data_IF_749678127434
#
_entry.id   IF_749678127434
#
_cell.length_a   1.000
_cell.length_b   1.000
_cell.length_c   1.000
_cell.angle_alpha   90.00
_cell.angle_beta   90.00
_cell.angle_gamma   90.00
#
_symmetry.space_group_name_H-M   'P 1'
#
loop_
_entity.id
_entity.type
_entity.pdbx_description
1 polymer ?
#
# COMPACT_ATOMS: atom_id res chain seq x y z
N UNK A 1 15.11 -63.81 -16.97
CA UNK A 1 15.87 -62.65 -18.24
C UNK A 1 14.72 -61.75 -18.81
N UNK A 2 14.97 -60.89 -18.19
CA UNK A 2 13.90 -59.46 -18.83
C UNK A 2 14.82 -58.70 -19.62
N UNK A 3 13.94 -58.89 -20.49
CA UNK A 3 14.44 -57.80 -21.90
C UNK A 3 15.05 -55.85 -21.75
N UNK A 4 15.88 -55.64 -21.94
CA UNK A 4 16.76 -54.15 -22.03
C UNK A 4 15.84 -53.58 -22.65
N UNK A 5 14.83 -52.72 -22.49
CA UNK A 5 14.04 -51.94 -22.79
C UNK A 5 15.10 -50.51 -23.45
N UNK A 6 15.06 -50.78 -25.12
CA UNK A 6 15.45 -49.95 -25.68
C UNK A 6 14.43 -48.77 -25.92
N UNK A 7 15.45 -47.63 -24.96
CA UNK A 7 14.53 -46.00 -25.31
C UNK A 7 15.22 -45.66 -26.96
N UNK A 8 14.86 -45.42 -27.46
CA UNK A 8 14.85 -44.45 -28.97
C UNK A 8 15.61 -43.36 -28.61
N UNK A 9 16.94 -43.12 -29.20
CA UNK A 9 17.63 -41.80 -29.23
C UNK A 9 16.97 -40.61 -29.80
N UNK A 10 16.56 -40.05 -29.18
CA UNK A 10 15.55 -38.91 -29.97
C UNK A 10 16.76 -37.64 -30.20
N UNK A 11 17.26 -37.89 -31.52
CA UNK A 11 17.79 -36.49 -32.08
C UNK A 11 17.29 -35.77 -32.21
N UNK A 12 16.53 -34.65 -31.59
CA UNK A 12 15.79 -33.30 -31.45
C UNK A 12 17.00 -32.57 -32.19
N UNK A 13 16.54 -32.44 -33.54
CA UNK A 13 17.24 -30.59 -33.84
C UNK A 13 17.83 -29.81 -33.05
N UNK A 14 18.95 -29.44 -33.54
CA UNK A 14 19.80 -28.16 -32.24
C UNK A 14 19.84 -27.24 -32.68
N UNK A 15 18.89 -26.91 -33.52
CA UNK A 15 19.27 -25.95 -34.74
C UNK A 15 18.29 -24.11 -33.39
N UNK A 16 17.45 -24.75 -33.02
CA UNK A 16 16.31 -23.48 -32.35
C UNK A 16 17.26 -23.15 -30.99
N UNK A 17 18.34 -23.50 -30.53
CA UNK A 17 18.75 -23.19 -29.07
C UNK A 17 19.74 -22.08 -29.24
N UNK A 18 19.77 -21.33 -30.05
CA UNK A 18 20.69 -20.13 -30.36
C UNK A 18 19.94 -18.35 -29.88
N UNK A 19 18.56 -18.40 -30.22
CA UNK A 19 18.34 -17.16 -29.85
C UNK A 19 18.00 -16.82 -28.24
N UNK A 20 18.45 -17.28 -27.38
CA UNK A 20 18.74 -16.68 -26.14
C UNK A 20 20.29 -15.44 -26.49
N UNK A 21 19.83 -14.54 -26.73
CA UNK A 21 21.31 -13.48 -26.85
C UNK A 21 20.91 -12.60 -26.07
N UNK A 22 21.21 -12.27 -24.96
CA UNK A 22 21.35 -10.78 -24.33
C UNK A 22 21.17 -9.78 -24.85
N UNK A 23 21.93 -9.41 -26.18
CA UNK A 23 22.21 -8.32 -26.69
C UNK A 23 21.33 -7.69 -27.50
N UNK A 24 19.80 -8.35 -27.09
CA UNK A 24 18.66 -7.44 -27.87
C UNK A 24 17.59 -6.38 -27.51
N UNK A 25 18.32 -5.88 -26.24
CA UNK A 25 18.13 -4.55 -25.25
C UNK A 25 18.46 -3.35 -25.50
N UNK A 26 19.86 -3.27 -26.30
CA UNK A 26 19.96 -1.69 -26.93
C UNK A 26 19.30 -1.40 -28.39
N UNK A 27 18.65 -2.06 -28.83
CA UNK A 27 17.49 -1.82 -30.19
C UNK A 27 16.46 -1.28 -29.21
N UNK A 28 15.76 -2.44 -28.21
CA UNK A 28 14.79 -2.05 -27.92
C UNK A 28 14.73 -0.93 -26.55
N UNK A 29 15.36 -0.63 -26.28
CA UNK A 29 15.73 0.68 -25.01
C UNK A 29 15.85 1.64 -25.71
N UNK A 30 16.27 1.76 -26.85
CA UNK A 30 16.75 3.31 -27.84
C UNK A 30 15.21 3.05 -28.67
N UNK A 31 14.74 2.08 -28.94
CA UNK A 31 13.43 2.35 -29.43
C UNK A 31 12.31 2.47 -28.33
N UNK A 32 12.39 1.90 -27.23
CA UNK A 32 11.47 2.52 -26.33
C UNK A 32 11.27 3.91 -25.77
N UNK A 33 12.48 4.71 -25.90
CA UNK A 33 12.94 6.05 -25.17
C UNK A 33 12.56 7.16 -26.81
N UNK A 34 12.30 6.33 -27.47
CA UNK A 34 11.91 6.78 -29.45
C UNK A 34 10.14 6.75 -29.41
N UNK A 35 9.49 5.42 -29.06
CA UNK A 35 8.34 6.00 -28.69
C UNK A 35 7.50 6.50 -27.90
N UNK A 36 8.33 6.00 -26.44
CA UNK A 36 7.60 7.38 -25.71
C UNK A 36 7.73 8.71 -26.36
N UNK A 37 8.11 9.09 -26.74
CA UNK A 37 8.47 10.45 -27.05
C UNK A 37 7.47 10.69 -28.69
N UNK A 38 7.47 9.73 -29.67
CA UNK A 38 6.57 9.83 -30.54
C UNK A 38 4.98 9.82 -30.18
N UNK A 39 4.82 9.40 -29.36
CA UNK A 39 3.51 8.83 -28.33
C UNK A 39 3.10 10.21 -27.60
N UNK A 40 3.95 10.82 -26.80
CA UNK A 40 3.59 12.41 -26.21
C UNK A 40 3.74 13.48 -27.65
N UNK A 41 4.48 13.17 -28.77
CA UNK A 41 4.09 14.41 -30.04
C UNK A 41 2.95 14.25 -30.28
N UNK A 42 2.42 12.72 -31.21
CA UNK A 42 1.44 12.00 -31.34
C UNK A 42 -0.08 13.06 -30.73
N UNK A 43 0.19 12.78 -29.59
CA UNK A 43 -1.26 13.60 -28.77
C UNK A 43 -1.27 14.80 -28.58
N UNK A 44 -0.65 15.83 -29.11
CA UNK A 44 -0.40 17.23 -29.04
C UNK A 44 -1.22 17.88 -30.01
N UNK A 45 -2.46 19.11 -30.36
CA UNK A 45 -3.36 19.39 -31.23
C UNK A 45 -1.92 20.38 -32.20
N UNK A 46 -0.75 20.33 -32.19
CA UNK A 46 0.32 21.19 -32.65
C UNK A 46 0.89 20.23 -34.04
N UNK A 47 0.70 18.58 -33.63
CA UNK A 47 1.38 17.94 -34.35
C UNK A 47 0.56 17.90 -35.83
N UNK A 48 -1.38 17.46 -35.15
CA UNK A 48 -2.28 17.97 -36.50
C UNK A 48 -2.20 19.02 -37.22
N UNK A 49 -1.87 20.56 -36.95
CA UNK A 49 -1.88 21.76 -37.36
C UNK A 49 -0.49 21.58 -38.54
N UNK A 50 1.01 20.92 -37.52
CA UNK A 50 1.79 20.88 -38.91
C UNK A 50 1.81 20.04 -40.02
N UNK A 51 0.92 19.16 -39.73
CA UNK A 51 0.70 18.06 -40.77
C UNK A 51 -0.66 18.77 -41.74
N UNK A 52 -1.68 19.62 -41.34
CA UNK A 52 -2.57 20.09 -42.14
C UNK A 52 -1.63 21.33 -43.12
N UNK A 53 -0.87 22.11 -42.64
CA UNK A 53 0.10 23.22 -42.96
C UNK A 53 0.94 22.29 -44.11
N UNK A 54 1.60 21.54 -44.01
CA UNK A 54 2.62 20.58 -44.71
C UNK A 54 1.53 20.64 -45.99
N UNK A 55 0.11 19.51 -45.95
CA UNK A 55 -0.46 19.08 -47.37
C UNK A 55 -0.70 20.49 -47.73
N UNK A 56 -0.91 21.57 -47.64
CA UNK A 56 -1.92 23.09 -48.00
C UNK A 56 -0.85 23.17 -48.91
N UNK A 57 0.82 23.41 -48.33
CA UNK A 57 2.18 24.02 -48.88
C UNK A 57 2.40 23.12 -50.01
N UNK A 58 2.06 21.71 -49.63
CA UNK A 58 2.57 20.94 -50.61
C UNK A 58 1.43 21.07 -52.11
N UNK A 59 0.15 21.29 -51.74
CA UNK A 59 -0.61 21.21 -52.84
C UNK A 59 -0.67 22.73 -53.72
N UNK A 60 0.25 23.79 -52.90
CA UNK A 60 -0.32 24.84 -53.28
C UNK A 60 1.36 25.43 -54.39
N UNK A 61 2.51 24.34 -53.74
CA UNK A 61 3.80 24.34 -54.41
C UNK A 61 3.35 23.77 -55.58
N UNK A 62 2.65 22.77 -56.09
CA UNK A 62 2.37 21.75 -57.11
C UNK A 62 1.13 22.45 -58.12
N UNK A 63 0.29 23.28 -57.10
CA UNK A 63 -0.44 24.25 -58.04
C UNK A 63 -0.42 25.65 -58.55
N UNK A 64 0.80 26.36 -58.13
CA UNK A 64 1.71 26.77 -58.81
C UNK A 64 2.63 26.74 -59.48
N UNK A 65 2.76 25.19 -59.86
CA UNK A 65 3.88 24.32 -61.04
C UNK A 65 5.20 25.33 -60.84
N UNK A 66 6.05 25.13 -60.48
CA UNK A 66 7.24 25.92 -60.04
C UNK A 66 7.95 25.26 -61.64
N UNK A 67 8.09 25.98 -62.08
CA UNK A 67 8.09 25.92 -63.62
C UNK A 67 8.04 25.53 -64.67
N UNK A 68 6.23 25.56 -64.70
CA UNK A 68 5.59 24.85 -65.57
C UNK A 68 5.36 23.53 -65.99
N UNK A 69 6.26 22.43 -65.19
CA UNK A 69 5.93 21.61 -65.19
C UNK A 69 5.06 21.22 -63.96
N UNK A 70 4.22 20.29 -64.06
CA UNK A 70 3.09 19.58 -63.05
C UNK A 70 4.31 18.38 -62.48
N UNK A 71 4.71 18.61 -61.77
CA UNK A 71 5.54 17.42 -60.60
C UNK A 71 4.38 16.50 -60.16
N UNK A 72 3.40 16.98 -59.95
CA UNK A 72 2.30 16.33 -59.22
C UNK A 72 0.90 16.53 -59.65
N UNK A 73 0.43 15.91 -60.62
CA UNK A 73 -1.04 16.35 -61.17
C UNK A 73 -1.94 16.02 -60.55
N UNK A 74 -3.19 16.70 -60.38
CA UNK A 74 -4.65 15.88 -59.69
C UNK A 74 -4.46 14.80 -59.93
N UNK A 75 -4.75 13.75 -59.47
CA UNK A 75 -5.20 13.78 -57.91
C UNK A 75 -3.69 13.03 -56.77
N UNK A 76 -2.75 14.29 -57.27
CA UNK A 76 -1.48 13.91 -56.37
C UNK A 76 -1.15 12.72 -56.06
N UNK A 77 -0.56 11.91 -56.93
CA UNK A 77 0.03 10.27 -57.20
C UNK A 77 1.55 10.02 -55.66
N UNK A 78 2.23 10.92 -55.80
CA UNK A 78 3.37 11.34 -54.90
C UNK A 78 2.95 11.15 -53.89
N UNK A 79 1.53 12.09 -53.77
CA UNK A 79 1.97 12.73 -51.81
C UNK A 79 0.74 11.05 -51.32
N UNK A 80 -0.10 10.81 -52.14
CA UNK A 80 -0.85 9.51 -52.00
C UNK A 80 -0.05 8.24 -51.22
N UNK A 81 0.92 8.01 -52.78
CA UNK A 81 2.28 7.33 -52.30
C UNK A 81 3.04 7.31 -51.04
N UNK A 82 3.45 8.62 -50.69
CA UNK A 82 4.06 8.89 -49.67
C UNK A 82 3.39 8.53 -47.97
N UNK A 83 2.06 8.60 -48.46
CA UNK A 83 1.27 8.59 -47.10
C UNK A 83 1.04 7.15 -47.13
N UNK A 84 0.82 6.41 -47.95
CA UNK A 84 0.44 4.61 -47.88
C UNK A 84 1.59 4.36 -47.51
N UNK A 85 2.77 5.02 -47.78
CA UNK A 85 4.15 4.11 -47.23
C UNK A 85 4.05 4.68 -45.77
N UNK A 86 3.94 6.25 -44.90
CA UNK A 86 3.96 6.43 -44.19
C UNK A 86 3.32 5.41 -43.25
N UNK A 87 1.72 5.33 -43.73
CA UNK A 87 0.49 4.56 -42.74
C UNK A 87 1.37 2.73 -42.87
N UNK A 88 1.90 2.41 -43.72
CA UNK A 88 2.25 0.95 -43.89
C UNK A 88 3.90 0.81 -42.90
N UNK A 89 4.96 1.89 -42.60
CA UNK A 89 5.67 1.69 -41.59
C UNK A 89 5.43 2.18 -40.40
N UNK A 90 3.76 2.72 -40.09
CA UNK A 90 3.37 3.16 -39.29
C UNK A 90 2.84 1.97 -37.98
N UNK A 91 2.33 1.04 -38.84
CA UNK A 91 1.91 0.10 -38.16
C UNK A 91 2.57 -0.75 -37.62
N UNK A 92 3.39 -1.38 -38.11
CA UNK A 92 4.65 -2.08 -37.14
C UNK A 92 5.25 -1.30 -36.09
N UNK A 93 5.34 0.11 -36.31
CA UNK A 93 6.16 0.84 -35.12
C UNK A 93 4.89 0.68 -33.90
N UNK A 94 3.46 0.88 -34.33
CA UNK A 94 2.66 1.28 -33.37
C UNK A 94 2.44 0.23 -32.35
N UNK A 95 2.41 -1.22 -33.33
CA UNK A 95 2.49 -2.90 -32.59
C UNK A 95 3.46 -2.73 -31.60
N UNK A 96 4.96 -2.31 -31.65
CA UNK A 96 5.79 -2.48 -31.06
C UNK A 96 5.60 -1.17 -29.34
N UNK A 97 4.84 -0.35 -30.13
CA UNK A 97 4.38 0.44 -28.61
C UNK A 97 3.41 0.26 -28.30
N UNK A 98 2.47 -0.57 -28.36
CA UNK A 98 1.26 -0.84 -28.11
C UNK A 98 1.58 -2.10 -27.17
N UNK A 99 2.56 -3.38 -27.59
CA UNK A 99 3.04 -4.53 -26.95
C UNK A 99 3.36 -3.98 -25.86
N UNK A 100 4.63 -3.14 -25.71
CA UNK A 100 5.03 -2.46 -24.38
C UNK A 100 4.71 -1.88 -23.60
N UNK A 101 3.28 -1.06 -23.87
CA UNK A 101 2.20 -0.39 -23.22
C UNK A 101 1.26 -1.60 -22.26
N UNK A 102 1.15 -2.79 -22.84
CA UNK A 102 0.13 -3.62 -22.57
C UNK A 102 1.13 -4.64 -21.59
N UNK A 103 2.73 -4.89 -21.64
CA UNK A 103 3.53 -5.45 -20.98
C UNK A 103 3.81 -4.55 -19.65
N UNK A 104 3.56 -2.96 -19.21
CA UNK A 104 3.55 -2.16 -18.45
C UNK A 104 2.20 -2.33 -17.77
N UNK A 105 0.95 -2.33 -18.60
CA UNK A 105 -0.20 -2.32 -17.87
C UNK A 105 0.06 -3.63 -17.08
N UNK A 106 0.11 -4.92 -17.63
CA UNK A 106 0.07 -6.44 -16.98
C UNK A 106 1.17 -6.35 -15.43
N UNK A 107 2.37 -5.08 -15.40
CA UNK A 107 2.67 -5.23 -14.53
C UNK A 107 2.11 -4.70 -13.39
N UNK A 108 1.66 -3.09 -13.48
CA UNK A 108 0.80 -2.57 -12.51
C UNK A 108 -0.11 -3.23 -12.22
N UNK A 109 -1.12 -4.53 -13.20
CA UNK A 109 -2.21 -5.29 -12.63
C UNK A 109 -1.53 -6.49 -11.71
N UNK A 110 -0.66 -6.66 -11.77
CA UNK A 110 -0.25 -7.71 -11.22
C UNK A 110 0.09 -7.43 -10.12
N UNK A 111 0.92 -6.39 -9.74
CA UNK A 111 1.32 -5.15 -8.48
C UNK A 111 0.08 -4.42 -7.50
N UNK A 112 -1.23 -4.39 -8.12
CA UNK A 112 -2.46 -3.92 -7.64
C UNK A 112 -2.98 -5.37 -7.00
N UNK A 113 -3.32 -6.51 -8.07
CA UNK A 113 -3.46 -7.46 -7.19
C UNK A 113 -2.80 -7.93 -6.30
N UNK A 114 -1.24 -7.91 -6.14
CA UNK A 114 -0.50 -8.49 -5.06
C UNK A 114 -0.96 -7.35 -3.76
N UNK A 115 -1.16 -5.67 -4.02
CA UNK A 115 -1.71 -5.35 -3.13
C UNK A 115 -2.64 -5.57 -2.21
N UNK A 116 -3.78 -5.33 -3.20
CA UNK A 116 -5.12 -5.74 -2.78
C UNK A 116 -5.12 -7.37 -2.06
N UNK A 117 -4.58 -8.29 -1.87
CA UNK A 117 -4.16 -9.56 -1.32
C UNK A 117 -3.40 -9.12 -0.22
N UNK A 118 -2.64 -8.39 -0.14
CA UNK A 118 -2.11 -7.92 1.69
C UNK A 118 -2.85 -6.69 2.28
N UNK A 119 -3.57 -5.81 1.22
CA UNK A 119 -4.36 -5.01 2.17
C UNK A 119 -5.94 -5.85 3.01
N UNK A 120 -5.96 -7.17 2.00
CA UNK A 120 -7.17 -7.86 2.58
C UNK A 120 -6.49 -8.67 3.87
N UNK A 121 -5.48 -8.94 3.78
CA UNK A 121 -4.85 -9.66 4.77
C UNK A 121 -4.15 -8.66 6.30
N UNK A 122 -3.93 -7.99 6.19
CA UNK A 122 -3.76 -6.38 7.08
C UNK A 122 -5.26 -6.89 7.86
N UNK A 123 -6.31 -5.96 6.70
CA UNK A 123 -7.98 -6.23 7.25
C UNK A 123 -8.35 -7.08 8.08
N UNK A 124 -8.07 -8.59 7.50
CA UNK A 124 -8.15 -9.44 8.67
C UNK A 124 -7.13 -10.28 9.96
N UNK A 125 -6.23 -9.41 9.89
CA UNK A 125 -5.30 -9.17 10.96
C UNK A 125 -6.10 -8.37 12.13
N UNK A 126 -5.92 -7.05 11.68
CA UNK A 126 -6.45 -5.99 12.56
C UNK A 126 -7.75 -6.48 12.87
N UNK A 127 -8.93 -7.23 12.19
CA UNK A 127 -10.09 -7.07 12.61
C UNK A 127 -9.71 -8.28 13.88
N UNK A 128 -8.87 -9.18 13.76
CA UNK A 128 -8.86 -10.36 14.46
C UNK A 128 -8.14 -10.07 15.71
N UNK A 129 -7.20 -9.00 15.61
CA UNK A 129 -6.84 -8.14 17.14
C UNK A 129 -7.44 -7.21 17.33
N UNK A 130 -8.46 -6.72 16.89
CA UNK A 130 -9.55 -5.88 17.47
C UNK A 130 -10.83 -6.87 17.85
N UNK A 131 -10.93 -8.03 17.88
CA UNK A 131 -11.67 -9.19 18.53
C UNK A 131 -10.89 -9.43 19.79
N UNK A 132 -9.84 -9.40 19.32
CA UNK A 132 -9.07 -10.37 21.06
C UNK A 132 -8.91 -9.29 22.18
N UNK A 133 -8.84 -8.31 21.83
CA UNK A 133 -8.65 -6.81 21.72
C UNK A 133 -10.05 -6.86 22.94
N UNK A 134 -11.28 -6.51 22.05
CA UNK A 134 -12.65 -6.64 22.64
C UNK A 134 -13.09 -7.64 23.97
N UNK A 135 -12.15 -9.23 23.45
CA UNK A 135 -12.57 -10.00 24.75
C UNK A 135 -11.75 -9.75 25.95
N UNK A 136 -10.51 -9.23 25.77
CA UNK A 136 -9.36 -8.69 27.23
C UNK A 136 -10.09 -7.71 27.56
N UNK A 137 -10.60 -6.56 26.98
CA UNK A 137 -11.79 -5.60 27.48
C UNK A 137 -12.94 -6.17 28.47
N UNK A 138 -13.64 -7.06 27.59
CA UNK A 138 -14.43 -7.37 28.46
C UNK A 138 -14.53 -7.75 30.01
N UNK A 139 -13.69 -8.42 30.53
CA UNK A 139 -13.04 -9.38 31.11
C UNK A 139 -12.75 -8.35 32.22
N UNK A 140 -12.54 -7.17 31.76
CA UNK A 140 -11.92 -5.80 32.52
C UNK A 140 -12.97 -4.99 33.56
N UNK A 141 -14.30 -4.92 32.22
CA UNK A 141 -15.34 -3.90 32.45
C UNK A 141 -15.92 -4.14 32.59
N UNK A 142 -16.61 -5.95 33.18
CA UNK A 142 -17.64 -6.32 33.82
C UNK A 142 -18.02 -5.70 35.04
N UNK A 143 -19.33 -5.07 35.17
CA UNK A 143 -20.01 -4.23 36.48
C UNK A 143 -19.44 -5.24 37.53
N UNK A 144 -19.55 -6.12 37.92
CA UNK A 144 -18.87 -7.08 38.81
C UNK A 144 -17.76 -7.20 39.09
N UNK A 145 -17.08 -7.11 38.54
CA UNK A 145 -15.61 -7.00 38.40
C UNK A 145 -15.08 -5.01 39.35
N UNK A 146 -15.50 -4.42 38.51
CA UNK A 146 -15.35 -2.91 38.80
C UNK A 146 -15.99 -2.53 40.53
N UNK A 147 -17.23 -3.44 40.50
CA UNK A 147 -17.63 -3.28 41.70
C UNK A 147 -16.83 -4.31 43.07
N UNK A 148 -16.62 -4.98 42.68
CA UNK A 148 -15.64 -5.59 43.47
C UNK A 148 -14.17 -4.75 44.18
N UNK A 149 -13.75 -4.21 42.79
CA UNK A 149 -12.61 -3.80 43.52
C UNK A 149 -13.08 -2.28 44.32
N UNK A 150 -14.14 -1.82 43.77
CA UNK A 150 -14.30 -0.78 44.48
C UNK A 150 -14.61 -1.12 45.74
N UNK A 151 -15.49 -1.97 46.51
CA UNK A 151 -15.93 -2.90 47.19
C UNK A 151 -14.64 -3.11 48.26
N UNK A 152 -13.55 -3.83 47.45
CA UNK A 152 -12.27 -4.31 48.44
C UNK A 152 -11.30 -3.05 48.94
N UNK A 153 -11.32 -1.91 48.02
CA UNK A 153 -10.95 -0.70 48.30
C UNK A 153 -11.96 0.40 49.21
N UNK A 154 -12.95 0.35 49.56
CA UNK A 154 -13.69 0.85 50.42
C UNK A 154 -14.00 0.11 51.63
N UNK A 155 -13.39 -1.15 51.73
CA UNK A 155 -13.17 -2.04 52.78
C UNK A 155 -12.15 -1.57 53.54
N UNK A 156 -10.95 -2.09 52.77
CA UNK A 156 -9.35 -2.00 53.48
C UNK A 156 -9.70 -0.17 53.54
N UNK A 157 -9.91 0.66 53.52
CA UNK A 157 -10.02 1.84 53.80
C UNK A 157 -10.38 2.77 55.13
N UNK A 158 -12.01 1.71 55.21
CA UNK A 158 -12.99 1.55 56.67
C UNK A 158 -11.61 1.09 57.61
N UNK A 159 -11.19 -0.24 57.24
CA UNK A 159 -10.27 -0.82 58.35
C UNK A 159 -9.14 -0.06 58.73
N UNK A 160 -8.67 0.41 57.94
CA UNK A 160 -7.48 1.28 58.16
C UNK A 160 -8.12 2.51 59.20
N UNK A 161 -9.05 3.29 58.74
CA UNK A 161 -9.69 4.21 59.64
C UNK A 161 -10.48 3.60 61.42
N UNK A 162 -10.42 2.60 60.75
CA UNK A 162 -11.14 1.75 62.56
C UNK A 162 -9.85 1.37 63.21
N UNK A 163 -8.72 1.43 62.82
CA UNK A 163 -7.33 0.91 63.00
C UNK A 163 -7.22 2.06 63.65
N UNK A 164 -6.86 3.26 63.00
CA UNK A 164 -6.69 4.60 63.74
C UNK A 164 -7.34 5.13 64.71
N UNK A 165 -8.50 4.87 64.77
CA UNK A 165 -9.57 5.30 65.42
C UNK A 165 -9.17 4.51 67.07
N UNK A 166 -9.04 3.00 66.81
CA UNK A 166 -8.36 2.15 67.41
C UNK A 166 -7.12 2.43 68.99
N UNK A 167 -6.26 2.85 67.81
CA UNK A 167 -5.07 3.51 68.17
C UNK A 167 -5.16 4.71 69.23
N UNK A 168 -5.99 5.82 68.35
CA UNK A 168 -6.46 6.77 68.96
C UNK A 168 -7.36 6.88 70.60
N UNK A 169 -7.83 5.80 70.75
CA UNK A 169 -8.88 5.41 71.76
C UNK A 169 -8.20 4.84 72.99
N UNK A 170 -6.71 3.71 72.57
CA UNK A 170 -6.25 3.48 73.40
C UNK A 170 -4.93 4.07 74.12
N UNK A 171 -4.98 5.09 73.34
CA UNK A 171 -3.99 6.18 73.66
C UNK A 171 -4.55 7.24 74.45
N UNK A 172 -5.99 6.86 74.52
CA UNK A 172 -6.67 8.29 75.55
C UNK A 172 -7.04 7.29 76.83
N UNK A 173 -7.41 6.18 76.63
CA UNK A 173 -7.65 5.11 78.18
C UNK A 173 -6.11 5.08 78.97
N UNK A 174 -4.68 5.17 78.13
CA UNK A 174 -3.50 5.18 78.91
C UNK A 174 -3.10 6.24 79.77
N UNK A 175 -3.90 7.53 79.18
CA UNK A 175 -3.43 8.90 79.57
C UNK A 175 -4.46 9.24 80.28
N UNK A 176 -6.10 8.46 80.82
CA UNK A 176 -6.73 8.79 81.82
C UNK A 176 -7.02 8.08 83.01
N UNK A 177 -6.30 6.78 82.95
CA UNK A 177 -5.53 5.67 84.22
C UNK A 177 -4.25 6.66 84.71
N UNK A 178 -3.60 7.73 84.16
CA UNK A 178 -2.32 8.36 85.25
C UNK A 178 -3.16 9.76 86.17
N UNK A 179 -4.61 10.09 85.59
CA UNK A 179 -4.92 11.44 86.40
C UNK A 179 -6.09 10.70 87.82
N UNK A 180 -6.13 9.31 88.42
CA UNK A 180 -7.01 8.65 89.36
C UNK A 180 -6.26 8.52 90.33
N UNK A 181 -4.67 8.59 90.61
CA UNK A 181 -4.08 7.80 91.36
C UNK A 181 -3.63 9.58 92.10
N UNK A 182 -4.15 10.58 92.55
CA UNK A 182 -4.17 11.72 93.68
C UNK A 182 -4.49 11.15 95.00
N UNK A 183 -3.55 11.08 95.70
CA UNK A 183 -3.48 10.43 97.56
C UNK A 183 -4.44 11.52 97.92
N UNK A 184 -6.10 11.22 98.64
CA UNK A 184 -6.87 11.91 99.47
C UNK A 184 -6.04 12.17 100.77
N UNK A 185 -5.17 12.82 101.31
CA UNK A 185 -5.37 13.09 102.93
C UNK A 185 -6.12 12.72 103.82
N UNK A 186 -5.49 12.06 104.60
CA UNK A 186 -5.83 12.18 105.96
C UNK A 186 -6.78 12.75 106.68
N UNK A 187 -8.36 12.13 107.11
CA UNK A 187 -8.93 12.91 108.47
C UNK A 187 -9.47 11.95 109.44
N UNK A 188 -8.74 11.88 110.83
CA UNK A 188 -8.84 10.89 111.42
C UNK A 188 -9.69 11.86 112.33
N UNK A 189 -10.71 10.37 112.96
CA UNK A 189 -11.85 10.63 114.03
C UNK A 189 -11.59 10.67 114.91
N UNK A 190 -11.61 11.75 115.75
CA UNK A 190 -11.39 11.86 117.04
C UNK A 190 -12.83 11.75 118.10
N UNK A 191 -13.05 11.37 118.89
CA UNK A 191 -14.10 10.68 119.95
C UNK A 191 -15.43 11.73 120.14
N UNK A 192 -16.06 12.03 120.34
CA UNK A 192 -17.27 11.35 121.84
C UNK A 192 -18.42 11.71 121.00
#
# INVERSE_FOLDING_TARGET
MAERLDTPVSGKRKWFNRVNNPNKSSFNESFGRFSEKFATYMGTPQFLLYMTVFVVVWIAVNLIGLYGYRFDPYPFILLNLMFSTQASYAAPLILLAQNRQDLRDRVVAEQDRQRAERNLADTEYLTREIASLRLAMQDVATRDFVRSELRDTLADLLEELRADRAEVESSSETNGNEEADLPQLENTPENF
#
